data_IF_346608302369
#
_entry.id   IF_346608302369
#
_cell.length_a   1.000
_cell.length_b   1.000
_cell.length_c   1.000
_cell.angle_alpha   90.00
_cell.angle_beta   90.00
_cell.angle_gamma   90.00
#
_symmetry.space_group_name_H-M   'P 1'
#
loop_
_entity.id
_entity.type
_entity.pdbx_description
1 polymer ?
#
# COMPACT_ATOMS: atom_id res chain seq x y z
N UNK A 1 10.59 16.67 30.88
CA UNK A 1 11.24 15.49 30.32
C UNK A 1 10.77 15.56 28.63
N UNK A 2 11.61 15.23 27.72
CA UNK A 2 11.27 15.73 26.26
C UNK A 2 11.45 14.12 25.77
N UNK A 3 10.01 14.19 25.37
CA UNK A 3 9.16 12.57 24.64
C UNK A 3 10.07 12.43 23.57
N UNK A 4 11.19 11.32 23.57
CA UNK A 4 12.00 11.43 22.49
C UNK A 4 11.27 10.52 20.94
N UNK A 5 11.09 11.68 19.66
CA UNK A 5 9.93 11.00 19.09
C UNK A 5 10.36 9.44 18.38
N UNK A 6 9.39 8.49 18.74
CA UNK A 6 9.57 7.34 18.30
C UNK A 6 9.83 6.88 17.33
N UNK A 7 9.88 7.84 15.69
CA UNK A 7 10.21 7.35 14.81
C UNK A 7 11.71 7.46 14.70
N UNK A 8 12.67 7.89 14.93
CA UNK A 8 14.23 7.65 14.69
C UNK A 8 14.60 6.26 14.33
N UNK A 9 13.80 5.45 15.40
CA UNK A 9 13.71 3.88 14.87
C UNK A 9 13.71 3.02 13.48
N UNK A 10 12.57 3.47 12.90
CA UNK A 10 11.82 3.38 11.59
C UNK A 10 12.95 4.05 10.41
N UNK A 11 13.94 4.48 10.48
CA UNK A 11 14.86 5.19 9.43
C UNK A 11 15.86 4.24 9.15
N UNK A 12 16.00 3.45 8.01
CA UNK A 12 17.83 2.22 8.30
C UNK A 12 18.62 3.58 7.45
N UNK A 13 19.63 2.67 8.79
CA UNK A 13 21.20 3.50 8.54
C UNK A 13 21.84 3.67 7.20
N UNK A 14 21.71 3.37 6.71
CA UNK A 14 22.48 3.26 5.01
C UNK A 14 21.26 4.06 3.82
N UNK A 15 20.20 4.72 4.18
CA UNK A 15 19.69 5.52 3.14
C UNK A 15 20.28 7.02 3.61
N UNK A 16 20.34 7.72 2.24
CA UNK A 16 20.54 8.64 2.38
C UNK A 16 19.31 9.60 3.08
N UNK A 17 19.79 10.74 4.00
CA UNK A 17 19.21 11.35 4.89
C UNK A 17 18.18 12.19 4.10
N UNK A 18 16.52 12.27 3.76
CA UNK A 18 16.02 13.38 2.95
C UNK A 18 16.64 14.73 3.15
N UNK A 19 16.74 15.40 2.00
CA UNK A 19 17.06 17.06 2.18
C UNK A 19 16.06 17.33 2.99
N UNK A 20 16.79 18.34 3.69
CA UNK A 20 15.85 19.16 4.47
C UNK A 20 15.13 20.06 4.25
N UNK A 21 13.75 20.49 4.23
CA UNK A 21 12.82 21.52 3.69
C UNK A 21 12.50 21.94 4.85
N UNK A 22 12.42 23.59 4.17
CA UNK A 22 12.54 24.48 5.76
C UNK A 22 11.39 24.49 6.71
N UNK A 23 10.04 23.83 6.26
CA UNK A 23 9.24 23.72 6.88
C UNK A 23 9.26 22.23 7.73
N UNK A 24 9.45 21.46 8.96
CA UNK A 24 9.48 20.29 9.19
C UNK A 24 8.80 19.15 8.80
N UNK A 25 9.32 17.90 8.98
CA UNK A 25 8.92 16.36 8.31
C UNK A 25 7.37 16.26 8.45
N UNK A 26 6.88 16.88 7.41
CA UNK A 26 5.74 16.73 7.44
C UNK A 26 5.40 15.26 6.10
N UNK A 27 4.67 14.08 7.04
CA UNK A 27 4.29 13.41 5.63
C UNK A 27 3.21 13.58 4.91
N UNK A 28 2.65 14.54 4.62
CA UNK A 28 1.26 14.84 4.26
C UNK A 28 1.66 15.93 2.91
N UNK A 29 3.24 15.63 2.46
CA UNK A 29 3.85 17.01 1.40
C UNK A 29 3.64 15.26 0.01
N UNK A 30 3.60 15.58 -1.30
CA UNK A 30 3.31 14.86 -2.05
C UNK A 30 4.88 14.19 -2.28
N UNK A 31 5.95 14.38 -2.01
CA UNK A 31 7.21 14.67 -2.07
C UNK A 31 7.70 13.22 -1.35
N UNK A 32 7.07 13.38 0.33
CA UNK A 32 7.00 12.54 1.26
C UNK A 32 6.92 11.12 1.21
N UNK A 33 5.22 11.43 0.63
CA UNK A 33 4.20 10.26 0.01
C UNK A 33 4.92 9.36 -1.46
N UNK A 34 5.28 10.00 -2.03
CA UNK A 34 6.48 9.58 -3.57
C UNK A 34 7.70 9.26 -2.38
N UNK A 35 8.48 9.45 -1.78
CA UNK A 35 9.33 8.91 -1.03
C UNK A 35 9.39 7.46 -0.51
N UNK A 36 8.52 7.32 0.47
CA UNK A 36 7.45 6.38 0.66
C UNK A 36 7.11 5.10 0.08
N UNK A 37 6.17 5.75 -0.93
CA UNK A 37 5.23 4.72 -1.70
C UNK A 37 6.06 4.46 -3.16
N UNK A 38 7.35 4.91 -3.46
CA UNK A 38 7.93 4.63 -4.58
C UNK A 38 9.34 3.75 -4.26
N UNK A 39 9.77 4.47 -3.48
CA UNK A 39 11.99 4.58 -2.99
C UNK A 39 11.94 3.81 -1.64
N UNK A 40 10.69 3.26 -1.20
CA UNK A 40 11.31 2.86 0.09
C UNK A 40 9.56 1.60 0.12
N UNK A 41 8.89 1.24 -1.30
CA UNK A 41 7.86 0.25 -1.31
C UNK A 41 8.20 -0.73 -0.58
N UNK A 42 9.11 -1.44 -0.48
CA UNK A 42 9.80 -2.68 -0.14
C UNK A 42 9.43 -2.79 1.32
N UNK A 43 10.04 -1.50 1.89
CA UNK A 43 9.81 -1.90 3.46
C UNK A 43 8.77 -1.77 4.21
N UNK A 44 7.87 -0.50 3.47
CA UNK A 44 6.44 -0.15 4.16
C UNK A 44 5.52 -0.86 3.42
N UNK A 45 5.33 -1.76 2.31
CA UNK A 45 4.54 -3.21 1.61
C UNK A 45 3.67 -3.49 2.28
N UNK A 46 4.46 -4.15 3.52
CA UNK A 46 3.46 -4.83 4.66
C UNK A 46 2.78 -4.45 5.69
N UNK A 47 1.44 -4.81 5.67
CA UNK A 47 0.51 -4.40 6.32
C UNK A 47 0.62 -4.65 8.07
N UNK A 48 0.65 -4.01 8.90
CA UNK A 48 0.58 -4.63 9.93
C UNK A 48 -0.84 -5.90 10.53
N UNK A 49 0.18 -6.88 11.09
CA UNK A 49 -1.06 -7.66 11.49
C UNK A 49 -2.06 -7.16 12.54
N UNK A 50 -3.44 -7.16 11.61
CA UNK A 50 -5.04 -7.03 12.43
C UNK A 50 -5.60 -7.91 13.07
N UNK A 51 -5.56 -8.40 14.09
CA UNK A 51 -6.34 -9.54 14.41
C UNK A 51 -7.81 -10.18 13.82
N UNK A 52 -8.48 -8.55 13.58
CA UNK A 52 -9.67 -8.07 12.87
C UNK A 52 -9.78 -8.52 11.54
N UNK A 53 -8.86 -7.96 10.83
CA UNK A 53 -8.07 -8.17 9.43
C UNK A 53 -7.70 -9.69 9.07
N UNK A 54 -6.95 -10.03 10.03
CA UNK A 54 -6.67 -11.99 9.99
C UNK A 54 -8.34 -12.61 10.23
N UNK A 55 -9.07 -11.95 10.61
CA UNK A 55 -10.22 -12.77 10.88
C UNK A 55 -11.26 -12.60 9.22
N UNK A 56 -11.54 -11.25 9.32
CA UNK A 56 -12.19 -10.97 8.01
C UNK A 56 -11.53 -11.55 6.73
N UNK A 57 -10.72 -11.51 6.53
CA UNK A 57 -9.32 -11.80 5.21
C UNK A 57 -8.85 -13.24 5.26
N UNK A 58 -9.55 -14.39 6.23
CA UNK A 58 -9.49 -15.97 6.22
C UNK A 58 -8.08 -15.84 6.26
N UNK A 59 -7.46 -15.33 7.48
CA UNK A 59 -6.18 -15.47 7.84
C UNK A 59 -5.12 -15.01 6.54
N UNK A 60 -5.54 -13.75 6.02
CA UNK A 60 -4.24 -13.17 4.99
C UNK A 60 -3.95 -13.43 3.83
N UNK A 61 -5.49 -14.17 3.13
CA UNK A 61 -5.14 -15.61 2.20
C UNK A 61 -5.59 -14.57 0.77
N UNK A 62 -6.34 -13.46 0.75
CA UNK A 62 -6.57 -12.68 0.09
C UNK A 62 -5.53 -11.71 -0.77
N UNK A 63 -6.07 -10.42 -1.33
CA UNK A 63 -4.63 -9.88 -1.73
C UNK A 63 -4.81 -8.45 -1.07
N UNK A 64 -5.53 -7.94 -0.56
CA UNK A 64 -5.75 -6.68 -0.06
C UNK A 64 -5.19 -6.41 1.34
N UNK A 65 -5.30 -7.67 2.37
CA UNK A 65 -4.95 -7.74 3.60
C UNK A 65 -3.44 -8.78 3.55
N UNK A 66 -3.08 -9.41 2.71
CA UNK A 66 -2.31 -10.79 2.52
C UNK A 66 -0.59 -9.79 3.12
N UNK A 67 -0.20 -10.16 3.46
CA UNK A 67 1.80 -10.10 4.11
C UNK A 67 2.45 -10.02 2.49
N UNK A 68 3.08 -8.73 2.40
CA UNK A 68 3.85 -8.50 1.41
C UNK A 68 4.86 -10.23 0.95
N UNK A 69 4.64 -10.97 0.43
CA UNK A 69 5.32 -12.25 -0.02
C UNK A 69 5.12 -12.73 -1.88
N UNK A 70 5.47 -13.85 -1.80
CA UNK A 70 5.73 -14.53 -3.20
C UNK A 70 4.43 -14.59 -3.73
N UNK A 71 3.73 -15.60 -2.86
CA UNK A 71 2.25 -15.57 -3.23
C UNK A 71 1.41 -14.20 -3.51
N UNK A 72 1.19 -13.38 -2.31
CA UNK A 72 0.35 -12.12 -2.64
C UNK A 72 1.09 -11.39 -3.93
N UNK A 73 2.38 -11.48 -4.76
CA UNK A 73 3.17 -11.26 -5.62
C UNK A 73 2.26 -11.94 -7.28
N UNK A 74 1.88 -13.51 -6.47
CA UNK A 74 1.37 -14.18 -7.80
C UNK A 74 -0.02 -14.18 -8.07
N UNK A 75 -0.67 -13.74 -7.04
CA UNK A 75 -1.88 -13.27 -7.22
C UNK A 75 -2.50 -11.96 -7.67
N UNK A 76 -1.34 -10.75 -6.74
CA UNK A 76 -1.66 -9.61 -7.87
C UNK A 76 -1.88 -9.55 -8.88
N UNK A 77 -0.79 -10.45 -9.88
CA UNK A 77 -0.69 -10.49 -10.62
C UNK A 77 -1.30 -11.12 -11.70
N UNK A 78 -2.14 -12.31 -11.26
CA UNK A 78 -3.42 -12.83 -11.91
C UNK A 78 -4.33 -12.07 -11.86
N UNK A 79 -4.41 -10.92 -10.95
CA UNK A 79 -6.12 -10.18 -10.66
C UNK A 79 -6.03 -8.90 -11.67
N UNK A 80 -4.42 -8.65 -11.69
CA UNK A 80 -4.09 -7.17 -12.82
C UNK A 80 -4.36 -8.27 -14.43
N UNK A 81 -3.86 -9.32 -14.55
CA UNK A 81 -4.03 -10.16 -15.74
C UNK A 81 -5.59 -10.28 -16.18
N UNK A 82 -6.10 -10.94 -15.71
CA UNK A 82 -7.28 -11.44 -15.65
C UNK A 82 -8.94 -10.51 -15.46
N UNK A 83 -8.13 -10.01 -13.85
CA UNK A 83 -9.58 -9.30 -13.56
C UNK A 83 -9.86 -7.84 -13.68
N UNK A 84 -8.25 -7.19 -13.71
CA UNK A 84 -8.43 -5.43 -14.23
C UNK A 84 -7.44 -5.28 -15.37
N UNK A 85 -7.39 -6.47 -16.36
CA UNK A 85 -7.14 -5.97 -17.50
C UNK A 85 -8.06 -4.90 -18.57
N UNK A 86 -7.50 -4.09 -18.94
CA UNK A 86 -8.56 -3.18 -19.88
C UNK A 86 -9.45 -3.76 -20.69
N UNK A 87 -9.58 -5.25 -21.14
CA UNK A 87 -10.46 -5.56 -22.02
C UNK A 87 -11.82 -5.95 -21.25
N UNK A 88 -11.14 -6.90 -20.01
CA UNK A 88 -12.67 -7.23 -18.79
C UNK A 88 -13.02 -5.98 -17.93
N UNK A 89 -11.89 -4.84 -17.49
CA UNK A 89 -13.11 -3.64 -17.52
C UNK A 89 -13.69 -2.74 -17.92
N UNK A 90 -13.52 -2.85 -19.84
CA UNK A 90 -14.63 -2.45 -20.41
C UNK A 90 -15.85 -3.66 -20.50
N UNK A 91 -15.77 -4.52 -21.10
CA UNK A 91 -16.50 -5.85 -20.40
C UNK A 91 -17.70 -5.38 -19.63
N UNK A 92 -17.04 -5.34 -18.50
CA UNK A 92 -17.72 -4.81 -17.63
C UNK A 92 -18.17 -3.32 -17.65
N UNK A 93 -17.96 -2.48 -18.20
CA UNK A 93 -18.41 -1.34 -18.23
C UNK A 93 -20.26 -1.36 -18.31
N UNK A 94 -20.77 -2.04 -19.38
CA UNK A 94 -22.42 -2.32 -19.04
C UNK A 94 -22.59 -2.18 -18.14
N UNK A 95 -22.91 -3.37 -16.97
CA UNK A 95 -23.05 -3.52 -15.78
C UNK A 95 -22.73 -2.30 -15.02
N UNK A 96 -21.92 -1.93 -15.00
CA UNK A 96 -21.50 -0.47 -14.14
C UNK A 96 -22.08 0.48 -14.19
N UNK A 97 -22.74 0.87 -15.45
CA UNK A 97 -23.24 1.65 -16.10
C UNK A 97 -24.92 1.62 -15.85
N UNK A 98 -25.21 0.56 -15.56
CA UNK A 98 -27.16 0.44 -15.11
C UNK A 98 -27.21 0.07 -13.86
N UNK A 99 -26.08 0.09 -13.06
CA UNK A 99 -26.43 0.57 -11.68
C UNK A 99 -26.26 1.46 -10.41
N UNK A 100 -25.85 2.66 -11.47
CA UNK A 100 -25.89 4.18 -11.11
C UNK A 100 -26.97 4.80 -11.85
N UNK A 101 -27.81 4.77 -11.89
CA UNK A 101 -29.27 5.63 -12.30
C UNK A 101 -30.44 5.06 -11.33
N UNK A 102 -30.16 5.86 -10.39
CA UNK A 102 -31.64 6.01 -9.19
C UNK A 102 -31.88 7.41 -9.30
#
# INVERSE_FOLDING_TARGET
>A
MRLQNPLRCLWPAHAPPPRPTPHGHHFNTPDAARAILKTHDSKFCSRAPVVALHRLSYGGRGIAFAPHNARWKQARKLATVELFSAKRTQYFKYVRSKRWRF
#
